data_IF_379237493114
#
_entry.id   IF_379237493114
#
_cell.length_a   1.000
_cell.length_b   1.000
_cell.length_c   1.000
_cell.angle_alpha   90.00
_cell.angle_beta   90.00
_cell.angle_gamma   90.00
#
_symmetry.space_group_name_H-M   'P 1'
#
loop_
_entity.id
_entity.type
_entity.pdbx_description
1 polymer ?
#
# COMPACT_ATOMS: atom_id res chain seq x y z
N UNK A 1 -29.08 -16.81 9.01
CA UNK A 1 -29.30 -16.83 7.91
C UNK A 1 -28.24 -15.73 7.47
N UNK A 2 -27.44 -16.31 6.16
CA UNK A 2 -26.18 -16.33 6.00
C UNK A 2 -26.18 -14.90 4.79
N UNK A 3 -25.65 -13.90 5.01
CA UNK A 3 -25.65 -12.76 3.88
C UNK A 3 -24.51 -12.85 3.08
N UNK A 4 -24.64 -13.24 2.03
CA UNK A 4 -23.45 -13.41 1.02
C UNK A 4 -22.93 -12.17 0.28
N UNK A 5 -23.44 -11.21 0.44
CA UNK A 5 -22.47 -9.65 0.34
C UNK A 5 -22.12 -9.04 1.40
N UNK A 6 -22.21 -9.74 2.70
CA UNK A 6 -21.08 -9.01 3.87
C UNK A 6 -20.11 -10.48 3.24
N UNK A 7 -20.12 -11.88 3.26
CA UNK A 7 -18.77 -12.39 2.93
C UNK A 7 -17.93 -11.97 1.85
N UNK A 8 -18.64 -11.35 0.51
CA UNK A 8 -17.84 -11.06 -0.13
C UNK A 8 -17.02 -9.83 -0.05
N UNK A 9 -17.58 -8.69 0.89
CA UNK A 9 -17.11 -7.64 1.62
C UNK A 9 -15.19 -8.44 2.28
N UNK A 10 -15.91 -9.22 2.88
CA UNK A 10 -14.80 -10.19 3.66
C UNK A 10 -13.96 -10.35 2.97
N UNK A 11 -14.00 -11.22 1.71
CA UNK A 11 -13.13 -11.72 1.11
C UNK A 11 -12.58 -10.66 -0.11
N UNK A 12 -12.82 -10.01 -0.36
CA UNK A 12 -12.60 -8.32 -1.36
C UNK A 12 -11.57 -7.79 -0.57
N UNK A 13 -12.12 -7.77 1.00
CA UNK A 13 -11.13 -6.60 2.05
C UNK A 13 -9.58 -7.43 2.27
N UNK A 14 -9.64 -8.93 2.88
CA UNK A 14 -8.69 -9.96 2.60
C UNK A 14 -7.82 -9.93 1.42
N UNK A 15 -8.51 -9.95 0.05
CA UNK A 15 -7.10 -10.02 -0.98
C UNK A 15 -6.75 -8.67 -0.85
N UNK A 16 -7.60 -7.21 -0.78
CA UNK A 16 -6.66 -6.01 -0.65
C UNK A 16 -5.37 -5.71 0.56
N UNK A 17 -6.00 -6.57 1.99
CA UNK A 17 -5.08 -6.73 2.85
C UNK A 17 -3.64 -7.10 2.37
N UNK A 18 -3.87 -8.40 1.43
CA UNK A 18 -2.84 -9.53 1.08
C UNK A 18 -1.81 -8.44 -0.08
N UNK A 19 -2.61 -8.19 -1.01
CA UNK A 19 -1.88 -6.92 -1.81
C UNK A 19 -1.39 -5.84 -1.24
N UNK A 20 -2.01 -5.25 -0.32
CA UNK A 20 -1.18 -4.67 0.47
C UNK A 20 0.26 -5.04 1.47
N UNK A 21 -0.01 -5.52 1.92
CA UNK A 21 1.27 -6.40 2.84
C UNK A 21 2.44 -7.08 1.50
N UNK A 22 2.08 -7.14 0.79
CA UNK A 22 3.06 -7.61 -0.63
C UNK A 22 3.42 -5.81 -0.72
N UNK A 23 3.30 -5.04 -1.03
CA UNK A 23 3.45 -3.60 -1.47
C UNK A 23 4.63 -3.13 -0.16
N UNK A 24 4.55 -2.93 0.83
CA UNK A 24 4.97 -3.02 2.65
C UNK A 24 6.19 -3.57 2.44
N UNK A 25 6.01 -4.77 2.20
CA UNK A 25 7.57 -5.51 1.86
C UNK A 25 8.56 -4.68 1.01
N UNK A 26 7.97 -4.00 -0.32
CA UNK A 26 8.91 -3.50 -1.53
C UNK A 26 9.46 -2.03 -0.83
N UNK A 27 8.08 -1.46 -0.28
CA UNK A 27 8.34 -0.51 0.40
C UNK A 27 9.47 -0.06 1.55
N UNK A 28 9.65 -1.01 2.18
CA UNK A 28 11.05 -1.10 3.48
C UNK A 28 12.08 -1.76 2.40
N UNK A 29 12.27 -2.61 1.53
CA UNK A 29 13.23 -2.83 0.50
C UNK A 29 13.67 -1.48 -0.26
N UNK A 30 12.53 -0.93 -0.89
CA UNK A 30 12.78 0.97 -1.09
C UNK A 30 13.29 1.78 -0.22
N UNK A 31 13.00 2.04 0.92
CA UNK A 31 13.76 2.85 2.18
C UNK A 31 14.96 2.28 2.80
N UNK A 32 15.15 1.32 2.18
CA UNK A 32 17.31 0.91 2.79
C UNK A 32 17.67 0.94 1.92
N UNK A 33 17.12 0.72 0.31
CA UNK A 33 18.41 1.05 -0.77
C UNK A 33 18.51 2.81 -0.73
N UNK A 34 17.57 3.39 -0.62
CA UNK A 34 17.65 4.96 -0.37
C UNK A 34 18.50 5.62 0.70
N UNK A 35 18.51 4.98 1.71
CA UNK A 35 19.25 4.60 3.24
C UNK A 35 20.73 4.73 2.73
N UNK A 36 21.18 3.28 2.26
CA UNK A 36 22.32 2.83 2.05
C UNK A 36 23.00 3.74 0.58
N UNK A 37 22.43 4.37 -0.08
CA UNK A 37 23.04 5.36 -1.24
C UNK A 37 22.88 6.86 -0.46
N UNK A 38 22.79 7.21 0.86
CA UNK A 38 22.29 8.48 1.34
C UNK A 38 24.23 8.21 2.41
N UNK A 39 24.09 7.14 3.09
CA UNK A 39 25.52 6.59 3.59
C UNK A 39 26.32 6.41 2.56
N UNK A 40 26.10 6.13 1.51
CA UNK A 40 27.51 5.48 0.39
C UNK A 40 27.86 7.10 0.35
N UNK A 41 26.79 8.15 0.10
CA UNK A 41 27.16 9.36 -0.14
C UNK A 41 27.58 10.78 0.64
N UNK A 42 27.33 10.13 2.30
CA UNK A 42 27.79 10.77 3.22
C UNK A 42 29.25 10.53 3.22
N UNK A 43 29.67 8.67 3.28
CA UNK A 43 30.68 8.71 3.37
C UNK A 43 31.98 9.48 2.22
N UNK A 44 31.61 9.58 1.07
CA UNK A 44 32.14 10.20 -0.24
C UNK A 44 32.29 11.41 0.76
N UNK A 45 31.50 12.23 0.80
CA UNK A 45 31.55 13.57 1.30
C UNK A 45 32.52 13.75 2.16
N UNK A 46 32.71 12.80 3.36
CA UNK A 46 33.85 12.97 4.59
C UNK A 46 35.24 12.67 4.45
N UNK A 47 35.58 11.75 2.98
CA UNK A 47 36.91 11.08 2.80
C UNK A 47 37.41 12.31 1.99
N UNK A 48 36.40 13.11 1.19
CA UNK A 48 36.95 14.50 0.34
C UNK A 48 36.92 15.64 1.08
N UNK A 49 36.89 15.54 2.34
CA UNK A 49 37.15 16.80 3.29
C UNK A 49 38.08 16.23 4.50
N UNK A 50 38.16 15.39 4.04
CA UNK A 50 39.92 15.02 5.24
C UNK A 50 40.87 15.61 4.63
N UNK A 51 41.84 16.52 5.44
CA UNK A 51 43.07 17.78 4.88
C UNK A 51 44.15 16.99 4.25
N UNK A 52 44.57 17.43 3.43
CA UNK A 52 45.91 16.80 2.62
C UNK A 52 47.06 16.70 3.47
N UNK A 53 46.88 17.52 5.06
CA UNK A 53 47.94 16.99 6.18
C UNK A 53 47.55 15.86 6.88
N UNK A 54 46.56 15.07 7.04
CA UNK A 54 46.03 14.30 7.11
C UNK A 54 45.93 12.78 6.28
N UNK A 55 46.41 13.17 5.45
CA UNK A 55 46.36 12.25 4.10
C UNK A 55 47.92 11.99 3.85
N UNK A 56 48.87 12.47 4.00
CA UNK A 56 50.73 12.36 3.97
C UNK A 56 50.94 10.77 4.16
N UNK A 57 50.41 9.61 3.89
CA UNK A 57 51.57 8.55 3.81
C UNK A 57 51.55 8.44 2.13
N UNK A 58 52.75 7.84 2.28
CA UNK A 58 53.21 7.98 0.62
C UNK A 58 52.63 6.52 -0.56
N UNK A 59 51.75 5.95 -0.18
CA UNK A 59 51.25 4.92 -0.42
C UNK A 59 49.52 5.15 -1.15
N UNK A 60 49.01 6.61 -1.21
CA UNK A 60 47.76 7.03 -1.52
C UNK A 60 46.82 6.96 -2.53
N UNK A 61 47.70 7.33 -3.90
CA UNK A 61 47.37 7.52 -4.97
C UNK A 61 46.69 6.04 -5.81
N UNK A 62 47.08 4.93 -5.54
CA UNK A 62 46.49 3.45 -5.95
C UNK A 62 44.90 3.15 -4.61
N UNK A 63 45.07 3.53 -3.45
CA UNK A 63 43.88 3.50 -2.64
C UNK A 63 43.15 4.12 -3.41
N UNK A 64 43.15 5.42 -3.24
CA UNK A 64 42.11 6.28 -3.74
C UNK A 64 41.39 5.95 -5.21
N UNK A 65 42.34 5.36 -5.66
CA UNK A 65 41.59 4.46 -7.32
C UNK A 65 40.55 3.94 -6.80
N UNK A 66 41.18 3.16 -6.36
CA UNK A 66 40.56 1.23 -5.93
C UNK A 66 39.34 2.07 -4.91
N UNK A 67 39.03 2.83 -4.22
CA UNK A 67 38.18 3.56 -3.72
C UNK A 67 37.16 4.10 -4.17
N UNK A 68 37.12 4.84 -4.91
CA UNK A 68 36.58 5.82 -5.84
C UNK A 68 35.99 4.82 -6.76
N UNK A 69 36.57 3.69 -7.44
CA UNK A 69 36.22 2.83 -8.15
C UNK A 69 35.14 1.85 -7.54
N UNK A 70 35.17 1.17 -6.45
CA UNK A 70 33.99 0.82 -5.15
C UNK A 70 33.27 1.36 -5.50
N UNK A 71 33.43 2.91 -4.97
CA UNK A 71 31.89 4.00 -4.84
C UNK A 71 31.50 3.86 -5.97
N UNK A 72 32.08 3.84 -7.38
CA UNK A 72 31.06 3.62 -8.70
C UNK A 72 30.17 2.65 -8.43
N UNK A 73 31.18 1.47 -8.18
CA UNK A 73 30.20 0.16 -8.83
C UNK A 73 29.51 -0.21 -7.83
N UNK A 74 29.73 0.24 -6.62
CA UNK A 74 28.22 0.27 -4.91
C UNK A 74 27.60 1.14 -5.88
N UNK A 75 27.43 2.22 -6.06
CA UNK A 75 26.66 2.97 -6.60
C UNK A 75 25.41 2.87 -7.17
N UNK A 76 26.31 2.13 -8.70
CA UNK A 76 25.57 1.38 -9.90
C UNK A 76 24.52 0.17 -9.40
N UNK A 77 25.10 -0.30 -8.30
CA UNK A 77 24.97 -1.97 -8.13
C UNK A 77 23.11 -1.44 -7.32
N UNK A 78 23.88 -0.37 -6.32
CA UNK A 78 22.74 -0.02 -5.34
C UNK A 78 21.26 0.79 -6.14
N UNK A 79 21.45 1.58 -7.30
CA UNK A 79 20.75 1.87 -8.15
C UNK A 79 20.25 1.09 -9.05
N UNK A 80 20.62 -0.39 -9.58
CA UNK A 80 20.20 -0.81 -10.21
C UNK A 80 19.49 -2.03 -9.17
N UNK A 81 19.33 -2.17 -8.24
CA UNK A 81 18.63 -3.07 -7.41
C UNK A 81 17.50 -1.90 -6.72
N UNK A 82 17.68 -0.68 -6.49
CA UNK A 82 16.50 0.14 -6.67
C UNK A 82 15.90 0.22 -7.97
N UNK A 83 16.08 0.54 -8.76
CA UNK A 83 15.15 0.55 -10.35
C UNK A 83 14.53 -0.99 -10.45
N UNK A 84 14.90 -2.24 -9.93
CA UNK A 84 14.59 -3.28 -9.72
C UNK A 84 13.04 -3.24 -8.84
N UNK A 85 13.78 -2.31 -7.82
CA UNK A 85 12.28 -2.64 -6.93
C UNK A 85 11.51 -1.14 -7.41
N UNK A 86 11.65 -0.50 -8.11
CA UNK A 86 10.70 0.37 -8.17
C UNK A 86 9.75 -0.31 -9.99
N UNK A 87 10.32 -0.90 -10.57
CA UNK A 87 9.99 -1.61 -11.47
C UNK A 87 8.96 -2.80 -11.05
N UNK A 88 8.93 -3.51 -9.56
CA UNK A 88 8.30 -4.47 -9.18
C UNK A 88 6.96 -3.73 -8.32
N UNK A 89 7.31 -2.54 -8.48
CA UNK A 89 6.05 -1.94 -7.60
C UNK A 89 5.62 -1.55 -8.31
N UNK A 90 5.56 -1.12 -9.44
CA UNK A 90 4.43 0.02 -10.66
C UNK A 90 3.94 -1.20 -11.65
N UNK A 91 4.34 -2.89 -11.39
CA UNK A 91 3.71 -3.77 -11.58
C UNK A 91 2.42 -4.18 -10.95
N UNK A 92 2.92 -3.86 -9.44
CA UNK A 92 1.81 -4.60 -8.52
C UNK A 92 0.82 -3.67 -8.03
N UNK A 93 1.21 -2.02 -8.30
CA UNK A 93 0.32 -0.88 -8.49
C UNK A 93 -1.19 -1.54 -9.32
N UNK A 94 -0.79 -2.32 -10.48
CA UNK A 94 -2.64 -2.49 -10.78
C UNK A 94 -3.20 -3.65 -10.43
N UNK A 95 -2.12 -4.37 -9.31
CA UNK A 95 -3.23 -5.43 -8.56
C UNK A 95 -3.81 -4.91 -7.80
N UNK A 96 -3.01 -3.77 -6.88
CA UNK A 96 -3.82 -3.52 -5.86
C UNK A 96 -4.79 -2.61 -5.74
N UNK A 97 -4.95 -1.54 -6.80
CA UNK A 97 -6.20 -0.45 -7.64
C UNK A 97 -7.21 -1.34 -7.47
N UNK A 98 -6.89 -2.80 -8.54
CA UNK A 98 -8.35 -3.37 -8.65
C UNK A 98 -8.78 -4.45 -7.64
N UNK A 99 -8.25 -4.81 -6.55
CA UNK A 99 -8.57 -5.01 -5.36
C UNK A 99 -9.13 -4.22 -4.55
N UNK A 100 -8.86 -2.99 -4.29
CA UNK A 100 -9.11 -1.63 -4.14
C UNK A 100 -10.55 -1.43 -4.74
N UNK A 101 -10.62 -1.12 -5.55
CA UNK A 101 -12.31 -1.04 -6.85
C UNK A 101 -12.79 -2.31 -6.36
N UNK A 102 -12.28 -3.42 -6.16
CA UNK A 102 -13.31 -4.64 -6.15
C UNK A 102 -14.11 -4.39 -4.54
N UNK A 103 -13.27 -4.17 -3.40
CA UNK A 103 -13.48 -4.12 -1.93
C UNK A 103 -14.52 -2.87 -2.25
N UNK A 104 -14.19 -1.69 -2.84
CA UNK A 104 -15.62 -0.81 -2.38
C UNK A 104 -16.44 -1.19 -3.62
N UNK A 105 -16.71 -1.82 -4.67
CA UNK A 105 -17.80 -2.34 -5.10
C UNK A 105 -18.51 -3.25 -4.46
N UNK A 106 -17.79 -4.09 -3.53
CA UNK A 106 -18.65 -4.87 -2.65
C UNK A 106 -19.39 -4.25 -1.26
N UNK A 107 -18.20 -3.30 -1.07
CA UNK A 107 -19.15 -2.70 0.39
C UNK A 107 -20.03 -1.75 0.08
N UNK A 108 -19.93 -1.16 -1.14
CA UNK A 108 -21.32 -0.51 -1.76
C UNK A 108 -22.29 -1.26 -2.35
N UNK A 109 -22.38 -2.37 -3.05
CA UNK A 109 -23.12 -3.39 -3.10
C UNK A 109 -24.37 -3.18 -1.67
N UNK A 110 -22.83 -4.19 -0.74
CA UNK A 110 -24.04 -4.43 0.68
C UNK A 110 -24.75 -3.05 0.98
N UNK A 111 -24.13 -1.92 1.22
CA UNK A 111 -25.12 -1.07 1.60
C UNK A 111 -26.33 -0.57 1.29
N UNK A 112 -26.12 -1.17 -0.29
CA UNK A 112 -27.45 -0.57 -1.06
C UNK A 112 -28.63 -1.97 -0.80
N UNK A 113 -28.04 -2.94 -0.96
CA UNK A 113 -28.95 -3.99 -0.17
C UNK A 113 -29.67 -3.86 0.88
N UNK A 114 -28.82 -2.99 1.67
CA UNK A 114 -29.29 -2.97 3.57
C UNK A 114 -30.07 -1.95 3.12
N UNK A 115 -29.77 -0.65 2.50
CA UNK A 115 -31.04 0.32 2.66
C UNK A 115 -32.21 -0.07 1.64
N UNK A 116 -32.39 -1.06 0.96
CA UNK A 116 -33.35 -1.54 0.11
C UNK A 116 -34.35 -2.39 0.87
N UNK A 117 -33.85 -2.86 1.63
CA UNK A 117 -34.22 -3.89 2.78
C UNK A 117 -34.89 -3.12 4.13
N UNK A 118 -34.02 -1.85 4.08
CA UNK A 118 -34.74 -1.07 5.31
C UNK A 118 -35.86 -0.42 5.36
N UNK A 119 -35.82 -0.05 3.23
CA UNK A 119 -36.92 1.01 3.33
C UNK A 119 -38.12 -0.25 3.01
N UNK A 120 -37.90 -1.29 2.15
CA UNK A 120 -38.85 -2.00 1.99
C UNK A 120 -39.62 -2.58 3.72
N UNK A 121 -38.81 -2.76 4.86
CA UNK A 121 -39.29 -3.03 6.00
C UNK A 121 -39.98 -1.80 6.54
N UNK A 122 -39.68 -0.67 6.11
CA UNK A 122 -40.36 0.26 6.76
C UNK A 122 -42.04 0.36 6.20
N UNK A 123 -41.80 0.74 4.87
CA UNK A 123 -43.15 0.39 4.02
C UNK A 123 -43.80 -0.67 4.13
N UNK A 124 -43.83 -2.06 4.35
CA UNK A 124 -44.76 -2.75 5.07
C UNK A 124 -45.22 -2.26 6.50
N UNK A 125 -44.40 -1.91 7.58
CA UNK A 125 -44.72 -1.48 8.81
C UNK A 125 -46.25 0.07 8.62
N UNK A 126 -45.54 0.63 7.66
CA UNK A 126 -46.56 1.82 7.45
C UNK A 126 -47.38 0.89 6.71
N UNK A 127 -48.03 0.35 5.85
CA UNK A 127 -49.03 -0.08 5.00
C UNK A 127 -49.59 -1.09 6.15
N UNK A 128 -48.86 -2.20 7.29
CA UNK A 128 -49.90 -2.66 8.68
C UNK A 128 -50.04 -1.91 9.33
N UNK A 129 -49.71 -0.39 9.65
CA UNK A 129 -50.51 0.31 10.86
C UNK A 129 -51.66 1.22 9.87
N UNK A 130 -51.10 1.56 8.67
CA UNK A 130 -52.50 1.77 7.71
C UNK A 130 -53.65 1.03 8.04
N UNK A 131 -53.71 -0.42 7.47
CA UNK A 131 -54.52 -1.65 7.28
C UNK A 131 -54.99 -1.36 8.77
N UNK A 132 -54.48 -1.22 9.93
CA UNK A 132 -55.03 -1.64 11.45
C UNK A 132 -56.00 -0.33 11.68
N UNK A 133 -55.26 0.98 11.36
CA UNK A 133 -56.29 2.53 11.42
C UNK A 133 -57.46 1.69 10.60
N UNK A 134 -58.00 1.33 9.57
CA UNK A 134 -58.89 1.14 8.82
C UNK A 134 -59.97 0.26 9.29
N UNK A 135 -59.56 -0.80 10.16
CA UNK A 135 -60.34 -1.58 10.94
C UNK A 135 -60.71 -1.62 12.14
N UNK A 136 -59.63 -0.28 12.85
CA UNK A 136 -60.65 0.28 14.02
C UNK A 136 -62.05 0.18 13.82
N UNK A 137 -62.59 1.32 12.88
CA UNK A 137 -64.00 1.41 13.02
C UNK A 137 -64.83 0.61 13.18
N UNK A 138 -64.88 -0.84 12.62
CA UNK A 138 -65.46 -2.20 12.65
C UNK A 138 -65.06 -2.63 13.92
N UNK A 139 -64.64 -2.59 14.58
CA UNK A 139 -64.28 -3.56 15.99
C UNK A 139 -64.96 -2.98 17.14
N UNK A 140 -66.01 -1.81 17.01
CA UNK A 140 -66.75 -1.63 18.53
C UNK A 140 -67.89 -1.78 18.00
#
# INVERSE_FOLDING_TARGET
>A
MHDPLADLVNLTDALYQAELAKMHGLAAQESKLRGDLIKLDQHQKQNMALSASELFAPRHIGADVLWQGWVGRSRTELNQQLALVLAKKSQMMSALRRAHGKRHAAAQLRKDALSARRKKSNEKRDQQEQNLLLLKPYLG
#
